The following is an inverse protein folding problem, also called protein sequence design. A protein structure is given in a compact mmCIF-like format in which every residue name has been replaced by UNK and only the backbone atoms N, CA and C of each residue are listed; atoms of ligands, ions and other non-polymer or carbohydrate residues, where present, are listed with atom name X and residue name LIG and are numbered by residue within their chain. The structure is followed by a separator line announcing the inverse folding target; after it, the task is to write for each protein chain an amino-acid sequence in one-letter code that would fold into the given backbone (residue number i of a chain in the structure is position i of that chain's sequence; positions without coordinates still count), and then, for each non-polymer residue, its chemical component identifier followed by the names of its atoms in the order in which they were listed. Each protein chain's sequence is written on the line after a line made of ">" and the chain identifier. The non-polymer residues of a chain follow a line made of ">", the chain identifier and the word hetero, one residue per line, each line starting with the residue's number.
data_IF_470566153964
#
_entry.id   IF_470566153964
#
_cell.length_a   1.000
_cell.length_b   1.000
_cell.length_c   1.000
_cell.angle_alpha   90.00
_cell.angle_beta   90.00
_cell.angle_gamma   90.00
#
_symmetry.space_group_name_H-M   'P 1'
#
loop_
_entity.id
_entity.type
_entity.pdbx_description
1 polymer ?
#
# COMPACT_ATOMS: atom_id res chain seq x y z
N UNK A 1 -1.47 13.22 23.18
CA UNK A 1 -0.93 11.68 23.09
C UNK A 1 -1.63 10.73 21.64
N UNK A 2 -3.72 11.19 22.44
CA UNK A 2 -4.64 10.31 22.12
C UNK A 2 -4.68 10.58 20.91
N UNK A 3 -4.32 11.74 20.31
CA UNK A 3 -4.38 12.30 18.28
C UNK A 3 -3.48 11.71 17.52
N UNK A 4 -1.88 11.58 18.30
CA UNK A 4 -1.02 11.07 17.71
C UNK A 4 -1.24 9.34 17.28
N UNK A 5 -1.54 8.90 18.09
CA UNK A 5 -2.13 7.28 18.48
C UNK A 5 -3.34 7.08 17.20
N UNK A 6 -3.96 7.98 17.29
CA UNK A 6 -4.92 7.87 16.41
C UNK A 6 -4.68 7.90 14.84
N UNK A 7 -3.72 9.08 14.38
CA UNK A 7 -2.98 8.98 13.50
C UNK A 7 -2.23 8.18 12.87
N UNK A 8 -1.71 7.23 14.03
CA UNK A 8 -0.52 6.22 13.67
C UNK A 8 -1.42 5.02 13.45
N UNK A 9 -2.76 4.81 13.90
CA UNK A 9 -3.47 3.84 13.56
C UNK A 9 -3.98 4.31 11.86
N UNK A 10 -4.36 5.05 11.77
CA UNK A 10 -5.17 5.61 10.53
C UNK A 10 -4.25 5.05 9.52
N UNK A 11 -2.57 6.04 9.31
CA UNK A 11 -1.71 5.63 8.45
C UNK A 11 -1.69 4.01 8.10
N UNK A 12 -1.20 3.28 9.69
CA UNK A 12 -1.26 1.79 9.09
C UNK A 12 -2.53 0.86 9.04
N UNK A 13 -3.54 1.67 9.00
CA UNK A 13 -4.44 0.69 8.50
C UNK A 13 -4.66 1.41 7.09
N UNK A 14 -4.63 2.27 6.56
CA UNK A 14 -4.24 2.67 4.91
C UNK A 14 -2.83 2.16 4.35
N UNK A 15 -1.77 1.98 4.78
CA UNK A 15 -0.56 1.10 4.16
C UNK A 15 -0.98 0.14 4.24
N UNK A 16 -1.87 -0.73 5.21
CA UNK A 16 -2.46 -1.93 5.23
C UNK A 16 -4.01 -2.31 3.79
N UNK A 17 -4.30 -1.62 3.45
CA UNK A 17 -5.48 -1.24 2.68
C UNK A 17 -4.49 -1.21 1.44
N UNK A 18 -3.87 -0.30 1.15
CA UNK A 18 -2.33 -0.33 0.06
C UNK A 18 -2.40 -1.46 -0.43
N UNK A 19 -1.25 -2.22 0.64
CA UNK A 19 -0.59 -3.29 0.39
C UNK A 19 -1.77 -4.44 -0.14
N UNK A 20 -2.70 -4.32 0.44
CA UNK A 20 -4.07 -5.75 -0.14
C UNK A 20 -4.81 -4.87 -1.28
N UNK A 21 -5.10 -3.88 -1.61
CA UNK A 21 -6.21 -3.70 -2.51
C UNK A 21 -5.27 -2.96 -3.83
N UNK A 22 -4.05 -2.51 -3.88
CA UNK A 22 -3.41 -1.87 -5.14
C UNK A 22 -2.39 -3.07 -5.07
N UNK A 23 -1.48 -3.00 -6.23
CA UNK A 23 -0.47 -3.27 -6.90
C UNK A 23 -0.18 -1.94 -8.22
N UNK A 24 1.16 -2.84 -8.63
CA UNK A 24 1.84 -2.31 -10.02
C UNK A 24 1.85 -3.06 -10.98
N UNK A 25 1.23 -2.59 -11.71
CA UNK A 25 0.76 -3.19 -13.01
C UNK A 25 1.48 -2.57 -14.30
N UNK A 26 2.63 -3.45 -14.89
CA UNK A 26 3.39 -2.91 -16.36
C UNK A 26 3.40 -3.95 -17.52
N UNK A 27 3.22 -3.37 -18.72
CA UNK A 27 2.73 -4.33 -19.79
C UNK A 27 4.04 -5.24 -20.31
N UNK A 28 3.82 -6.45 -20.70
CA UNK A 28 5.15 -7.13 -21.28
C UNK A 28 5.87 -6.01 -22.02
N UNK A 29 5.05 -5.55 -22.94
CA UNK A 29 5.56 -4.83 -24.49
C UNK A 29 6.15 -3.01 -24.35
N UNK A 30 5.27 -2.84 -23.25
CA UNK A 30 5.25 -1.55 -23.57
C UNK A 30 5.68 -0.61 -21.81
N UNK A 31 6.45 0.28 -22.13
CA UNK A 31 7.25 0.71 -20.84
C UNK A 31 6.06 1.38 -19.79
N UNK A 32 4.82 1.62 -20.15
CA UNK A 32 3.55 2.17 -19.24
C UNK A 32 3.71 1.34 -17.90
N UNK A 33 3.81 1.63 -16.70
CA UNK A 33 3.28 1.66 -15.51
C UNK A 33 2.60 1.83 -14.98
N UNK A 34 1.89 1.49 -13.74
CA UNK A 34 1.46 1.82 -12.87
C UNK A 34 0.65 1.60 -11.79
N UNK A 35 -0.74 1.94 -11.01
CA UNK A 35 -1.60 1.56 -10.12
C UNK A 35 -2.67 1.37 -10.44
N UNK A 36 -3.29 -0.19 -10.02
CA UNK A 36 -4.50 -0.48 -10.24
C UNK A 36 -4.62 -1.01 -9.04
N UNK A 37 -5.95 -0.35 -8.51
CA UNK A 37 -7.13 -1.31 -7.92
C UNK A 37 -7.75 -2.87 -8.10
N UNK A 38 -7.45 -3.52 -6.84
CA UNK A 38 -8.02 -5.04 -7.55
C UNK A 38 -8.83 -5.14 -6.50
N UNK A 39 -10.16 -6.22 -7.38
CA UNK A 39 -11.29 -6.53 -6.38
C UNK A 39 -10.98 -7.29 -5.44
N UNK A 40 -10.12 -8.31 -5.49
CA UNK A 40 -9.97 -9.27 -4.30
C UNK A 40 -8.91 -8.33 -3.77
N UNK A 41 -8.48 -8.39 -2.46
CA UNK A 41 -6.96 -8.55 -1.34
C UNK A 41 -6.10 -9.72 -1.97
N UNK A 42 -4.76 -9.12 -2.12
CA UNK A 42 -3.92 -9.96 -2.39
C UNK A 42 -2.41 -9.26 -1.83
N UNK A 43 -1.01 -10.28 -2.11
CA UNK A 43 -0.10 -9.88 -1.27
C UNK A 43 0.75 -9.74 -2.21
N UNK A 44 0.54 -9.80 -3.63
CA UNK A 44 1.61 -9.23 -4.49
C UNK A 44 1.49 -7.86 -4.84
N UNK A 45 2.87 -7.39 -5.09
CA UNK A 45 3.21 -6.20 -5.52
C UNK A 45 3.08 -5.60 -6.79
N UNK A 46 3.22 -6.65 -7.81
CA UNK A 46 3.59 -6.68 -9.12
C UNK A 46 2.60 -7.70 -9.89
N UNK A 47 2.02 -7.40 -11.21
CA UNK A 47 1.41 -8.44 -11.82
C UNK A 47 1.87 -7.65 -13.85
N UNK A 48 2.47 -8.70 -14.02
CA UNK A 48 2.74 -8.52 -15.61
C UNK A 48 1.24 -8.81 -16.43
N UNK A 49 0.72 -7.42 -16.99
CA UNK A 49 -0.32 -8.02 -18.09
C UNK A 49 0.27 -8.48 -19.65
N UNK A 50 -0.27 -8.79 -20.52
CA UNK A 50 0.03 -9.12 -22.24
C UNK A 50 -0.84 -8.02 -22.88
N UNK A 51 -2.26 -7.39 -22.55
CA UNK A 51 -2.49 -6.59 -22.85
C UNK A 51 -3.94 -5.54 -22.05
N UNK A 52 -4.59 -4.60 -22.65
CA UNK A 52 -5.10 -4.36 -21.47
C UNK A 52 -6.64 -4.75 -21.28
N UNK A 53 -6.66 -5.84 -21.92
CA UNK A 53 -7.85 -6.89 -21.79
C UNK A 53 -7.93 -7.92 -20.40
N UNK A 54 -6.48 -8.38 -20.21
CA UNK A 54 -6.03 -8.76 -19.03
C UNK A 54 -6.57 -7.80 -17.74
N UNK A 55 -6.78 -6.62 -18.15
CA UNK A 55 -6.99 -5.78 -16.56
C UNK A 55 -8.42 -6.43 -15.87
N UNK A 56 -9.04 -7.14 -16.72
CA UNK A 56 -10.31 -7.75 -15.93
C UNK A 56 -11.38 -7.25 -15.06
N UNK A 57 -11.15 -5.39 -15.08
CA UNK A 57 -11.96 -5.02 -14.01
C UNK A 57 -11.65 -4.71 -13.20
N UNK A 58 -10.43 -4.57 -12.89
CA UNK A 58 -9.47 -3.68 -12.25
C UNK A 58 -9.55 -2.19 -12.25
N UNK A 59 -9.43 -1.39 -11.42
CA UNK A 59 -9.40 0.37 -11.80
C UNK A 59 -7.93 0.80 -11.68
N UNK A 60 -7.81 1.14 -12.86
CA UNK A 60 -6.53 1.95 -13.08
C UNK A 60 -6.37 3.44 -12.31
N UNK A 61 -5.79 3.82 -11.54
CA UNK A 61 -5.25 4.73 -10.56
C UNK A 61 -4.39 6.13 -11.21
N UNK A 62 -3.63 5.16 -11.62
CA UNK A 62 -2.36 6.36 -11.62
C UNK A 62 -1.90 5.34 -13.30
N UNK A 63 -1.49 5.73 -14.07
CA UNK A 63 -0.75 5.40 -15.27
C UNK A 63 0.34 6.68 -15.30
N UNK A 64 1.38 6.13 -15.91
CA UNK A 64 2.62 6.53 -16.44
C UNK A 64 3.53 6.17 -16.60
N UNK A 65 4.58 6.44 -18.31
CA UNK A 65 5.68 6.05 -18.60
C UNK A 65 6.68 6.35 -18.20
N UNK A 66 6.81 7.22 -17.20
CA UNK A 66 8.00 7.57 -16.91
C UNK A 66 8.40 7.11 -15.07
N UNK A 67 7.35 6.53 -14.40
CA UNK A 67 7.06 6.54 -13.51
C UNK A 67 6.22 7.89 -12.50
N UNK A 68 5.35 7.05 -11.78
CA UNK A 68 4.46 8.32 -10.91
C UNK A 68 5.32 9.00 -9.57
N UNK A 69 5.03 9.87 -9.75
CA UNK A 69 4.64 11.29 -8.19
C UNK A 69 4.48 10.14 -7.47
N UNK A 70 5.60 10.04 -6.48
CA UNK A 70 5.70 8.98 -4.57
C UNK A 70 5.23 7.69 -5.26
N UNK A 71 6.06 7.41 -6.20
CA UNK A 71 6.07 5.72 -6.75
C UNK A 71 7.22 5.16 -5.63
N UNK A 72 7.93 5.78 -4.99
CA UNK A 72 8.90 5.29 -4.16
C UNK A 72 8.92 5.32 -3.12
N UNK A 73 7.54 6.20 -2.39
CA UNK A 73 7.32 5.64 -0.71
C UNK A 73 6.13 4.44 -0.88
N UNK A 74 5.06 4.73 -2.18
CA UNK A 74 4.31 3.64 -2.50
C UNK A 74 5.07 2.16 -2.43
N UNK A 75 5.86 2.04 -3.29
CA UNK A 75 7.05 0.78 -3.55
C UNK A 75 7.64 0.43 -2.04
N UNK A 76 7.91 1.69 -1.52
CA UNK A 76 8.19 1.12 0.28
C UNK A 76 7.09 0.70 1.08
N UNK A 77 6.04 1.23 1.06
CA UNK A 77 5.28 0.71 1.62
C UNK A 77 4.72 -0.49 1.13
N UNK A 78 4.51 -1.12 0.21
CA UNK A 78 3.67 -2.24 -0.30
C UNK A 78 4.86 -3.35 -0.12
N UNK A 79 5.89 -3.10 -0.03
CA UNK A 79 7.50 -3.98 -0.06
C UNK A 79 7.24 -4.14 1.42
N UNK A 80 7.15 -3.83 2.42
CA UNK A 80 7.06 -4.27 3.60
C UNK A 80 6.74 -3.16 4.63
N UNK A 81 7.07 -1.65 4.01
CA UNK A 81 6.05 -0.72 5.06
C UNK A 81 5.50 -0.52 6.15
N UNK A 82 4.16 -1.59 5.04
CA UNK A 82 3.07 -1.58 6.12
C UNK A 82 2.84 -2.73 7.17
N UNK A 83 3.94 -3.62 7.24
CA UNK A 83 4.52 -4.30 8.36
C UNK A 83 4.81 -3.50 9.48
N UNK A 84 5.89 -3.05 8.97
CA UNK A 84 6.36 -1.88 9.76
C UNK A 84 5.75 -1.24 10.51
N UNK A 85 4.72 0.13 9.96
CA UNK A 85 3.87 0.31 10.57
C UNK A 85 3.12 -0.08 11.18
N UNK A 86 2.66 -1.17 10.91
CA UNK A 86 1.35 -1.93 11.91
C UNK A 86 2.22 -2.78 13.32
N UNK A 87 3.80 -2.68 13.24
CA UNK A 87 4.18 -3.29 14.69
C UNK A 87 4.68 -2.32 14.98
N UNK A 88 5.07 -1.30 14.80
CA UNK A 88 5.54 0.14 15.41
C UNK A 88 4.45 0.70 16.22
N UNK A 89 2.77 0.64 15.91
CA UNK A 89 1.64 1.41 16.13
C UNK A 89 0.98 0.04 17.47
N UNK A 90 1.54 -0.96 17.02
CA UNK A 90 0.95 -2.32 17.98
C UNK A 90 1.89 -1.61 19.47
N UNK A 91 3.19 -1.39 19.23
CA UNK A 91 4.02 -0.99 20.07
C UNK A 91 4.14 0.53 20.88
N UNK A 92 3.52 1.20 20.06
CA UNK A 92 3.27 2.65 20.54
C UNK A 92 2.01 2.61 21.32
N UNK A 93 1.06 1.27 21.13
CA UNK A 93 -0.38 1.32 21.42
C UNK A 93 -0.05 0.89 23.01
N UNK A 94 0.36 -0.28 23.13
CA UNK A 94 1.01 -1.26 24.21
C UNK A 94 1.91 -0.09 25.28
N UNK A 95 2.61 0.57 24.90
CA UNK A 95 3.77 1.44 26.35
C UNK A 95 2.71 2.52 26.29
N UNK A 96 1.90 3.21 25.78
CA UNK A 96 0.95 4.32 26.28
C UNK A 96 0.15 3.87 26.98
N UNK A 97 -0.77 2.76 26.94
CA UNK A 97 -1.68 1.64 27.98
C UNK A 97 -0.73 1.61 29.21
N UNK A 98 0.58 1.30 29.22
CA UNK A 98 1.12 0.43 30.29
C UNK A 98 1.80 2.32 31.49
N UNK A 99 1.25 3.14 30.07
CA UNK A 99 2.12 4.52 31.11
C UNK A 99 0.65 4.75 31.89
N UNK A 100 -0.49 4.53 31.35
CA UNK A 100 -1.34 5.43 32.10
C UNK A 100 -2.39 4.73 32.92
N UNK A 101 -1.72 3.34 33.29
CA UNK A 101 -1.75 2.67 34.13
C UNK A 101 -0.91 2.31 35.83
N UNK A 102 -0.09 3.13 35.85
CA UNK A 102 0.94 3.57 36.74
C UNK A 102 0.30 5.20 37.09
#
# INVERSE_FOLDING_TARGET
>A
MKALSLGLVVVSLLAVLLKLFTYEYFFADDPTCGVALRAQPGLDNRRQFQSDDDLGGDVILVSDENDFPGGGAYRFIVSGGWLGLAVLTGGVLVATRRRGAR
#
